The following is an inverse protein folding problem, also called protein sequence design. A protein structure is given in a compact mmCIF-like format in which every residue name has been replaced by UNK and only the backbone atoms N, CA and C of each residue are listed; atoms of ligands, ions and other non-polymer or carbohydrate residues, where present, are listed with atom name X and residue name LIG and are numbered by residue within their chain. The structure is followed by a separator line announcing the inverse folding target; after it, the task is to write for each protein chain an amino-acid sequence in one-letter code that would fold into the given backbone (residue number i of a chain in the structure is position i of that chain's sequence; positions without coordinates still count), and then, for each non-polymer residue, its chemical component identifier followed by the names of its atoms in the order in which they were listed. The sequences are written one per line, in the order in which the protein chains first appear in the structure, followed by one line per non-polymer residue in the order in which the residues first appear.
data_IF_976958539650
#
_entry.id   IF_976958539650
#
_cell.length_a   1.000
_cell.length_b   1.000
_cell.length_c   1.000
_cell.angle_alpha   90.00
_cell.angle_beta   90.00
_cell.angle_gamma   90.00
#
_symmetry.space_group_name_H-M   'P 1'
#
loop_
_entity.id
_entity.type
_entity.pdbx_description
1 polymer ?
#
# COMPACT_ATOMS: atom_id res chain seq x y z
N UNK A 1 -23.21 -0.36 5.48
CA UNK A 1 -22.93 0.37 6.56
C UNK A 1 -22.51 1.54 5.92
N UNK A 2 -22.32 2.33 7.05
CA UNK A 2 -22.15 4.47 6.88
C UNK A 2 -20.19 4.63 7.61
N UNK A 3 -20.03 4.72 6.52
CA UNK A 3 -18.48 5.57 6.84
C UNK A 3 -18.54 6.89 6.77
N UNK A 4 -19.66 7.63 6.15
CA UNK A 4 -19.41 8.90 6.05
C UNK A 4 -18.67 10.08 7.36
N UNK A 5 -18.00 10.66 7.01
CA UNK A 5 -16.87 11.88 7.80
C UNK A 5 -15.90 10.93 8.22
N UNK A 6 -15.64 9.71 7.97
CA UNK A 6 -14.50 8.94 8.84
C UNK A 6 -13.23 8.90 8.10
N UNK A 7 -12.14 9.76 8.46
CA UNK A 7 -10.17 9.24 8.50
C UNK A 7 -10.46 7.60 7.76
N UNK A 8 -9.53 8.07 6.78
CA UNK A 8 -9.17 6.58 6.34
C UNK A 8 -7.17 6.72 6.39
N UNK A 9 -7.08 6.43 8.11
CA UNK A 9 -5.42 6.89 8.71
C UNK A 9 -4.70 5.18 8.09
N UNK A 10 -4.95 4.52 8.69
CA UNK A 10 -4.36 3.28 8.82
C UNK A 10 -5.64 2.17 9.22
N UNK A 11 -5.92 1.06 8.65
CA UNK A 11 -6.52 -0.30 8.61
C UNK A 11 -6.56 -0.93 9.83
N UNK A 12 -5.96 -0.34 11.06
CA UNK A 12 -6.29 -0.89 12.49
C UNK A 12 -7.51 0.09 12.87
N UNK A 13 -7.98 0.87 12.48
CA UNK A 13 -8.70 1.85 12.85
C UNK A 13 -10.04 1.00 12.52
N UNK A 14 -10.13 0.11 11.25
CA UNK A 14 -11.32 -0.10 11.02
C UNK A 14 -11.88 -1.64 11.31
N UNK A 15 -12.98 -2.03 11.42
CA UNK A 15 -13.21 -3.60 11.63
C UNK A 15 -13.24 -4.18 10.39
N UNK A 16 -12.73 -5.67 10.67
CA UNK A 16 -12.94 -6.45 9.58
C UNK A 16 -14.51 -6.31 8.22
N UNK A 17 -15.48 -6.24 8.48
CA UNK A 17 -16.29 -5.93 8.23
C UNK A 17 -16.67 -4.60 7.16
N UNK A 18 -15.75 -3.56 8.22
CA UNK A 18 -15.51 -2.24 6.99
C UNK A 18 -14.77 -2.41 6.12
N UNK A 19 -13.84 -3.00 6.34
CA UNK A 19 -12.75 -3.14 5.27
C UNK A 19 -13.49 -4.20 4.49
N UNK A 20 -13.81 -5.69 4.55
CA UNK A 20 -14.82 -5.97 3.81
C UNK A 20 -15.97 -5.46 2.74
N UNK A 21 -16.37 -4.74 3.62
CA UNK A 21 -17.27 -3.35 2.48
C UNK A 21 -17.03 -2.54 1.73
N UNK A 22 -15.19 -1.87 2.01
CA UNK A 22 -14.79 -0.89 1.28
C UNK A 22 -14.10 -1.74 0.02
N UNK A 23 -14.33 -3.28 -0.21
CA UNK A 23 -12.98 -3.78 -1.26
C UNK A 23 -14.58 -4.24 -2.13
N UNK A 24 -15.38 -4.77 -1.35
CA UNK A 24 -16.69 -4.93 -1.80
C UNK A 24 -17.35 -3.69 -2.90
N UNK A 25 -17.50 -2.86 -2.30
CA UNK A 25 -17.98 -0.88 -3.42
C UNK A 25 -16.59 -0.95 -4.24
N UNK A 26 -15.15 -0.85 -4.38
CA UNK A 26 -14.48 -1.07 -5.21
C UNK A 26 -15.04 -1.74 -5.91
N UNK A 27 -14.97 -3.35 -5.52
CA UNK A 27 -15.50 -4.27 -6.81
C UNK A 27 -16.29 -3.77 -7.39
N UNK A 28 -17.94 -3.13 -6.88
CA UNK A 28 -18.63 -2.60 -7.76
C UNK A 28 -18.46 -1.69 -8.61
N UNK A 29 -17.81 -0.83 -8.06
CA UNK A 29 -17.50 0.90 -8.38
C UNK A 29 -16.40 0.29 -10.08
N UNK A 30 -15.70 -0.81 -9.59
CA UNK A 30 -14.81 -1.00 -10.86
C UNK A 30 -15.33 -1.97 -12.05
N UNK A 31 -16.44 -2.59 -11.79
CA UNK A 31 -17.53 -3.46 -12.82
C UNK A 31 -18.29 -1.83 -13.90
N UNK A 32 -18.95 -0.92 -12.75
CA UNK A 32 -19.29 -0.21 -13.71
C UNK A 32 -18.70 0.40 -14.35
N UNK A 33 -17.41 1.38 -13.74
CA UNK A 33 -16.30 1.52 -14.69
C UNK A 33 -16.32 1.11 -15.90
N UNK A 34 -15.89 -0.28 -16.15
CA UNK A 34 -15.76 -0.99 -17.31
C UNK A 34 -16.90 -1.48 -17.91
N UNK A 35 -18.19 -1.35 -17.25
CA UNK A 35 -19.24 -1.01 -18.32
C UNK A 35 -19.75 0.08 -19.03
N UNK A 36 -19.26 1.28 -18.69
CA UNK A 36 -19.00 2.61 -18.81
C UNK A 36 -19.88 3.06 -18.34
N UNK A 37 -20.51 2.62 -17.01
CA UNK A 37 -21.40 3.22 -16.39
C UNK A 37 -21.12 4.51 -15.96
N UNK A 38 -21.48 5.53 -16.16
CA UNK A 38 -21.24 7.04 -14.99
C UNK A 38 -21.67 7.33 -14.04
N UNK A 39 -20.74 7.71 -12.61
CA UNK A 39 -20.95 8.16 -11.17
C UNK A 39 -20.73 9.15 -11.00
N UNK A 40 -20.70 10.41 -11.84
CA UNK A 40 -20.40 11.62 -11.43
C UNK A 40 -21.36 12.42 -10.86
N UNK A 41 -22.24 12.16 -10.97
CA UNK A 41 -23.90 12.60 -9.90
C UNK A 41 -23.55 12.32 -8.42
N UNK A 42 -22.80 10.96 -8.19
CA UNK A 42 -22.46 10.47 -6.69
C UNK A 42 -21.76 11.66 -5.53
N UNK A 43 -21.00 12.41 -6.28
CA UNK A 43 -20.42 13.55 -5.43
C UNK A 43 -20.42 14.89 -6.31
N UNK A 44 -20.93 15.06 -6.81
CA UNK A 44 -20.54 16.22 -7.95
C UNK A 44 -20.48 18.00 -7.39
N UNK A 45 -19.74 18.66 -7.79
CA UNK A 45 -19.51 19.64 -6.82
C UNK A 45 -18.44 19.55 -5.76
N UNK A 46 -18.05 18.64 -5.08
CA UNK A 46 -17.27 18.46 -4.28
C UNK A 46 -15.57 18.55 -4.26
N UNK A 47 -14.92 19.05 -3.78
CA UNK A 47 -13.44 19.23 -4.12
C UNK A 47 -12.62 18.59 -2.70
N UNK A 48 -11.31 18.79 -3.26
CA UNK A 48 -10.54 17.41 -2.42
C UNK A 48 -9.18 18.16 -2.37
N UNK A 49 -8.45 18.03 -1.56
CA UNK A 49 -6.92 18.38 -1.68
C UNK A 49 -6.22 17.56 -1.56
N UNK A 50 -5.03 17.38 -2.55
CA UNK A 50 -4.56 16.48 -2.99
C UNK A 50 -2.75 16.60 -1.84
N UNK A 51 -2.70 16.45 -1.07
CA UNK A 51 -0.77 16.88 -0.41
C UNK A 51 -0.11 15.91 -0.58
N UNK A 52 1.15 16.11 -1.20
CA UNK A 52 2.09 15.06 -1.10
C UNK A 52 3.44 16.13 -1.21
N UNK A 53 4.01 15.41 -0.17
CA UNK A 53 5.53 15.42 0.37
C UNK A 53 6.19 14.76 -0.31
N UNK A 54 5.83 13.46 -0.91
CA UNK A 54 6.54 12.61 -1.32
C UNK A 54 5.89 12.29 -2.72
N UNK A 55 6.37 12.04 -3.44
CA UNK A 55 6.08 12.46 -4.96
C UNK A 55 5.63 11.19 -5.23
N UNK A 56 4.92 10.83 -6.13
CA UNK A 56 4.36 9.67 -6.84
C UNK A 56 3.54 9.55 -7.95
N UNK A 57 3.41 8.82 -8.88
CA UNK A 57 2.88 8.94 -10.00
C UNK A 57 1.67 7.93 -9.80
N UNK A 58 1.54 6.86 -9.54
CA UNK A 58 0.50 5.98 -9.19
C UNK A 58 -0.67 6.66 -8.01
N UNK A 59 -0.23 7.01 -6.32
CA UNK A 59 -1.15 7.32 -5.97
C UNK A 59 -1.82 8.81 -6.55
N UNK A 60 -0.95 9.62 -7.09
CA UNK A 60 -2.00 10.91 -7.72
C UNK A 60 -3.33 10.59 -8.44
N UNK A 61 -2.57 9.94 -9.79
CA UNK A 61 -3.61 9.14 -11.14
C UNK A 61 -4.80 8.38 -10.19
N UNK A 62 -4.53 8.06 -9.28
CA UNK A 62 -5.40 7.14 -8.56
C UNK A 62 -6.58 7.97 -8.22
N UNK A 63 -5.99 8.86 -7.09
CA UNK A 63 -6.93 10.45 -6.39
C UNK A 63 -7.39 10.69 -7.63
N UNK A 64 -6.86 11.43 -8.30
CA UNK A 64 -7.26 12.35 -9.52
C UNK A 64 -8.37 11.57 -10.72
N UNK A 65 -8.21 10.56 -11.07
CA UNK A 65 -8.96 9.28 -11.43
C UNK A 65 -10.35 9.52 -10.94
N UNK A 66 -9.89 8.95 -9.63
CA UNK A 66 -10.98 8.17 -8.96
C UNK A 66 -12.18 9.47 -8.50
N UNK A 67 -11.56 10.72 -8.09
CA UNK A 67 -12.25 11.76 -8.01
C UNK A 67 -12.97 12.44 -9.17
N UNK A 68 -12.36 12.41 -10.34
CA UNK A 68 -13.15 12.72 -11.63
C UNK A 68 -14.29 11.99 -11.86
N UNK A 69 -14.03 10.33 -11.55
CA UNK A 69 -15.07 9.47 -11.92
C UNK A 69 -16.38 9.63 -10.89
N UNK A 70 -16.26 10.22 -9.81
CA UNK A 70 -17.36 10.82 -9.00
C UNK A 70 -17.81 11.91 -9.16
N UNK A 71 -16.86 12.96 -9.85
CA UNK A 71 -17.60 14.28 -9.88
C UNK A 71 -16.45 15.44 -8.94
N UNK A 72 -16.24 14.97 -8.57
CA UNK A 72 -14.88 15.98 -7.60
C UNK A 72 -13.87 16.37 -8.46
N UNK A 73 -13.58 18.00 -7.65
CA UNK A 73 -12.91 18.69 -8.08
C UNK A 73 -11.34 18.09 -7.47
N UNK A 74 -9.84 18.17 -8.03
CA UNK A 74 -8.99 17.93 -7.11
C UNK A 74 -7.91 19.21 -7.27
N UNK A 75 -7.35 19.43 -6.15
CA UNK A 75 -6.18 20.30 -5.85
C UNK A 75 -5.00 19.55 -5.73
N UNK A 76 -3.77 19.81 -6.53
CA UNK A 76 -2.60 19.04 -6.35
C UNK A 76 -1.89 19.99 -5.72
N UNK A 77 -1.58 19.73 -4.90
CA UNK A 77 0.12 20.42 -3.97
C UNK A 77 1.08 19.34 -3.56
N UNK A 78 1.98 19.87 -4.44
CA UNK A 78 3.41 19.49 -4.58
C UNK A 78 4.09 19.90 -3.15
N UNK A 79 5.70 19.19 -3.40
CA UNK A 79 6.24 19.55 -2.33
C UNK A 79 6.88 20.99 -2.66
N UNK A 80 6.72 21.81 -3.46
CA UNK A 80 7.49 23.06 -3.80
C UNK A 80 6.55 23.83 -3.45
N UNK A 81 5.15 23.67 -3.90
CA UNK A 81 4.01 24.28 -3.78
C UNK A 81 3.13 24.79 -2.50
N UNK A 82 3.48 24.08 -1.30
CA UNK A 82 3.39 23.62 0.05
C UNK A 82 3.85 24.33 0.64
N UNK A 83 3.43 24.87 1.92
CA UNK A 83 4.26 25.71 3.19
C UNK A 83 3.96 24.87 4.39
N UNK A 84 2.64 23.79 4.12
CA UNK A 84 3.19 22.94 5.22
C UNK A 84 4.58 22.57 6.09
N UNK A 85 3.95 22.46 7.42
CA UNK A 85 5.26 22.09 8.15
C UNK A 85 6.98 22.98 7.76
N UNK A 86 6.25 23.80 7.08
CA UNK A 86 7.82 24.61 6.94
C UNK A 86 7.17 26.65 7.37
N UNK A 87 6.16 27.04 6.93
CA UNK A 87 5.61 28.13 7.25
C UNK A 87 4.53 28.50 8.03
N UNK A 88 3.76 27.38 7.80
CA UNK A 88 2.49 27.13 8.60
C UNK A 88 2.74 26.09 9.21
N UNK A 89 1.60 25.78 10.19
CA UNK A 89 1.51 24.61 10.91
C UNK A 89 0.99 23.72 10.45
N UNK A 90 0.64 21.96 10.40
CA UNK A 90 0.14 21.53 10.13
C UNK A 90 -1.23 21.54 10.27
N UNK A 91 -1.63 21.83 11.75
CA UNK A 91 -3.03 22.55 12.13
C UNK A 91 -3.28 23.31 11.61
N UNK A 92 -2.95 24.51 11.53
CA UNK A 92 -3.26 25.61 10.73
C UNK A 92 -3.54 25.35 9.14
N UNK A 93 -2.83 24.18 8.17
CA UNK A 93 -2.89 24.21 6.96
C UNK A 93 -4.50 23.46 7.27
N UNK A 94 -4.22 22.55 7.99
CA UNK A 94 -5.66 21.73 8.32
C UNK A 94 -7.04 22.26 8.28
N UNK A 95 -6.98 23.15 9.16
CA UNK A 95 -8.22 23.78 9.31
C UNK A 95 -8.18 24.86 7.92
N UNK A 96 -7.59 25.72 7.36
CA UNK A 96 -7.52 26.00 6.48
C UNK A 96 -7.95 25.53 4.61
N UNK A 97 -7.94 24.27 4.88
CA UNK A 97 -8.38 23.36 3.52
C UNK A 97 -9.28 22.15 4.22
N UNK A 98 -9.67 22.12 5.21
CA UNK A 98 -10.70 21.84 5.68
C UNK A 98 -12.12 22.52 5.74
N UNK A 99 -11.57 24.16 5.41
CA UNK A 99 -12.66 25.06 5.32
C UNK A 99 -13.12 24.95 3.88
N UNK A 100 -12.33 24.81 3.02
CA UNK A 100 -12.20 25.13 1.55
C UNK A 100 -12.74 23.66 1.05
N UNK A 101 -12.13 22.54 1.68
CA UNK A 101 -12.67 21.11 0.73
C UNK A 101 -13.58 20.34 1.45
N UNK A 102 -14.01 19.42 1.03
CA UNK A 102 -14.74 18.10 1.48
C UNK A 102 -13.52 17.35 1.74
N UNK A 103 -12.64 17.03 1.50
CA UNK A 103 -11.66 16.00 1.80
C UNK A 103 -10.44 16.11 1.41
N UNK A 104 -9.39 15.24 2.30
CA UNK A 104 -7.84 16.09 2.38
C UNK A 104 -6.80 14.15 2.28
N UNK A 105 -6.75 14.35 0.82
CA UNK A 105 -5.61 13.18 0.79
C UNK A 105 -3.84 13.61 1.61
N UNK A 106 -3.08 13.05 2.53
CA UNK A 106 -1.68 13.25 2.54
C UNK A 106 -1.36 12.30 2.00
N UNK A 107 0.21 12.28 1.74
CA UNK A 107 1.12 11.51 1.17
C UNK A 107 2.63 12.23 1.69
N UNK A 108 3.23 11.31 2.73
CA UNK A 108 4.62 11.79 3.07
C UNK A 108 5.44 11.08 3.84
N UNK A 109 5.51 11.57 5.37
CA UNK A 109 6.83 10.92 6.09
C UNK A 109 6.12 10.49 7.06
N UNK A 110 5.45 11.07 8.13
CA UNK A 110 5.53 10.60 9.56
C UNK A 110 3.99 10.34 9.87
N UNK A 111 3.45 9.34 10.21
CA UNK A 111 2.71 8.96 10.60
C UNK A 111 1.23 9.99 11.66
N UNK A 112 2.21 11.07 12.70
CA UNK A 112 1.73 12.03 13.36
C UNK A 112 1.23 12.96 12.33
N UNK A 113 1.81 13.28 11.32
CA UNK A 113 1.58 14.25 10.28
C UNK A 113 -0.04 14.17 9.97
N UNK A 114 -0.20 12.84 9.41
CA UNK A 114 -1.65 13.07 8.50
C UNK A 114 -2.75 12.29 9.96
N UNK A 115 -2.39 11.72 11.21
CA UNK A 115 -3.44 12.39 12.14
C UNK A 115 -3.05 13.27 12.80
N UNK A 116 -2.98 14.53 12.52
CA UNK A 116 -2.59 15.81 12.93
C UNK A 116 -3.41 16.67 12.12
N UNK A 117 -3.57 16.28 10.97
CA UNK A 117 -4.24 16.46 9.81
C UNK A 117 -5.39 16.33 9.96
N UNK A 118 -5.87 15.02 10.68
CA UNK A 118 -6.99 14.33 11.00
C UNK A 118 -7.57 14.87 12.05
N UNK A 119 -6.78 15.10 13.20
CA UNK A 119 -7.35 16.01 14.40
C UNK A 119 -7.84 17.23 14.41
N UNK A 120 -7.45 18.05 13.40
CA UNK A 120 -7.68 19.72 12.70
C UNK A 120 -8.83 20.05 11.63
N UNK A 121 -8.58 19.12 10.53
CA UNK A 121 -9.32 19.15 9.20
C UNK A 121 -10.93 19.54 8.94
N UNK A 122 -11.77 18.43 10.38
CA UNK A 122 -13.39 18.39 10.27
C UNK A 122 -13.77 18.24 9.34
N UNK A 123 -12.37 17.40 8.01
CA UNK A 123 -13.25 16.60 6.66
C UNK A 123 -12.23 15.46 6.84
N UNK A 124 -13.20 14.60 6.38
CA UNK A 124 -12.28 13.25 5.55
C UNK A 124 -10.71 13.47 5.93
N UNK A 125 -9.88 12.71 5.91
CA UNK A 125 -8.50 12.79 5.46
C UNK A 125 -8.17 11.33 5.28
N UNK A 126 -7.83 11.30 4.48
CA UNK A 126 -7.13 9.86 3.91
C UNK A 126 -5.49 9.70 3.61
N UNK A 127 -4.71 8.87 3.89
CA UNK A 127 -3.58 8.47 4.25
C UNK A 127 -3.40 7.81 3.01
N UNK A 128 -2.44 8.83 1.67
CA UNK A 128 -2.32 7.98 0.53
C UNK A 128 -0.81 7.49 1.02
N UNK A 129 0.26 7.36 1.79
CA UNK A 129 0.94 6.84 1.95
C UNK A 129 1.95 7.87 3.14
N UNK A 130 2.55 6.96 4.12
CA UNK A 130 3.03 7.49 5.61
C UNK A 130 4.50 6.09 5.53
N UNK A 131 5.66 6.87 6.77
CA UNK A 131 6.90 5.62 6.36
C UNK A 131 6.26 4.63 7.41
N UNK A 132 5.07 4.48 8.19
CA UNK A 132 4.40 4.08 9.32
C UNK A 132 3.26 3.07 8.67
N UNK A 133 2.33 3.31 7.29
CA UNK A 133 1.06 2.70 7.10
C UNK A 133 1.11 3.12 5.54
N UNK A 134 0.44 2.15 4.37
CA UNK A 134 -0.39 2.39 3.35
C UNK A 134 -1.16 1.92 3.08
N UNK A 135 -2.50 2.40 3.65
CA UNK A 135 -4.00 1.63 4.08
C UNK A 135 -4.23 1.40 2.56
N UNK A 136 -4.36 2.00 1.44
CA UNK A 136 -5.28 2.45 -0.06
C UNK A 136 -4.09 0.93 -0.81
N UNK A 137 -2.77 0.74 -0.31
CA UNK A 137 -2.51 0.17 -0.83
C UNK A 137 -3.37 -1.06 -0.54
N UNK A 138 -3.67 -1.66 0.68
CA UNK A 138 -3.87 -2.99 1.19
C UNK A 138 -5.17 -3.37 0.89
N UNK A 139 -6.05 -2.33 0.79
CA UNK A 139 -7.46 -2.39 -0.21
C UNK A 139 -7.18 -3.29 -1.65
N UNK A 140 -6.41 -2.30 -2.39
CA UNK A 140 -6.05 -3.27 -3.64
C UNK A 140 -5.21 -3.91 -3.50
N UNK A 141 -4.30 -4.57 -3.05
CA UNK A 141 -4.03 -6.17 -2.71
C UNK A 141 -4.89 -7.11 -2.44
N UNK A 142 -5.73 -6.55 -1.39
CA UNK A 142 -7.01 -7.90 -0.70
C UNK A 142 -8.02 -7.98 -2.14
N UNK A 143 -8.01 -6.48 -2.72
CA UNK A 143 -9.08 -6.50 -3.85
C UNK A 143 -8.49 -7.78 -4.70
N UNK A 144 -7.37 -7.54 -5.60
CA UNK A 144 -6.70 -8.59 -6.50
C UNK A 144 -6.51 -9.85 -5.78
N UNK A 145 -6.38 -9.93 -4.83
CA UNK A 145 -6.21 -11.15 -4.43
C UNK A 145 -7.75 -11.90 -3.97
N UNK A 146 -8.55 -11.65 -4.22
CA UNK A 146 -9.54 -11.67 -3.86
C UNK A 146 -10.06 -12.15 -5.38
N UNK A 147 -9.94 -11.18 -6.78
CA UNK A 147 -10.12 -11.55 -8.07
C UNK A 147 -9.28 -12.69 -8.78
N UNK A 148 -7.85 -12.91 -8.12
CA UNK A 148 -7.21 -14.01 -8.55
C UNK A 148 -7.00 -15.23 -8.15
N UNK A 149 -7.49 -15.10 -6.80
CA UNK A 149 -7.89 -16.36 -6.15
C UNK A 149 -8.96 -16.97 -5.52
N UNK A 150 -9.76 -15.93 -5.76
CA UNK A 150 -11.52 -16.25 -5.32
C UNK A 150 -11.96 -16.38 -3.65
N UNK A 151 -10.71 -15.80 -3.19
CA UNK A 151 -10.67 -15.96 -1.51
C UNK A 151 -9.83 -14.99 -0.94
N UNK A 152 -10.23 -14.67 0.13
CA UNK A 152 -9.60 -13.91 1.08
C UNK A 152 -8.76 -14.64 2.44
N UNK A 153 -9.73 -14.80 3.36
CA UNK A 153 -10.04 -16.09 4.55
C UNK A 153 -8.48 -16.89 4.14
N UNK A 154 -7.80 -17.39 4.90
CA UNK A 154 -7.03 -18.43 4.86
C UNK A 154 -5.79 -18.35 3.82
N UNK A 155 -5.84 -17.06 3.24
CA UNK A 155 -4.80 -16.92 2.08
C UNK A 155 -3.63 -16.50 2.93
N UNK A 156 -2.58 -17.59 2.25
CA UNK A 156 -1.18 -17.66 3.07
C UNK A 156 -0.32 -16.49 2.18
N UNK A 157 -0.05 -14.99 2.83
CA UNK A 157 0.78 -14.29 2.51
C UNK A 157 2.49 -14.05 2.87
N UNK A 158 3.18 -14.56 1.94
CA UNK A 158 4.61 -14.37 2.71
C UNK A 158 4.92 -12.43 2.04
N UNK A 159 5.43 -12.14 2.89
CA UNK A 159 6.37 -10.73 2.53
C UNK A 159 7.86 -10.75 2.61
N UNK A 160 8.24 -10.06 1.64
CA UNK A 160 10.38 -10.66 1.76
C UNK A 160 10.93 -9.17 1.34
N UNK A 161 11.63 -8.75 2.17
CA UNK A 161 12.35 -7.55 2.03
C UNK A 161 12.32 -7.08 3.65
N UNK A 162 12.29 -5.50 3.33
CA UNK A 162 12.49 -5.08 4.42
C UNK A 162 10.65 -4.60 5.04
N UNK A 163 10.55 -5.76 6.10
CA UNK A 163 9.12 -5.54 6.99
C UNK A 163 8.70 -4.66 7.83
N UNK A 164 9.99 -3.53 8.35
CA UNK A 164 9.94 -2.73 9.39
C UNK A 164 8.82 -1.38 8.78
N UNK A 165 8.90 -0.94 8.09
CA UNK A 165 8.27 0.39 7.30
C UNK A 165 6.49 0.01 6.80
N UNK A 166 6.09 0.95 6.11
CA UNK A 166 4.98 0.78 5.38
C UNK A 166 4.04 -0.46 4.87
N UNK A 167 4.75 -1.42 3.96
CA UNK A 167 4.53 -2.60 3.29
C UNK A 167 4.34 -3.32 4.49
N UNK A 168 5.25 -3.19 5.08
CA UNK A 168 5.54 -4.75 6.04
C UNK A 168 4.22 -4.53 7.08
N UNK A 169 4.32 -3.37 7.42
CA UNK A 169 3.50 -3.17 8.87
C UNK A 169 1.82 -3.63 8.65
N UNK A 170 1.56 -2.77 6.83
CA UNK A 170 0.29 -2.56 6.99
C UNK A 170 -0.12 -3.83 6.08
N UNK A 171 0.52 -4.97 5.93
CA UNK A 171 0.82 -6.37 5.14
C UNK A 171 -0.16 -7.11 6.55
N UNK A 172 0.71 -7.33 7.40
CA UNK A 172 0.53 -7.76 8.45
C UNK A 172 -0.79 -7.55 8.98
N UNK A 173 -0.91 -6.23 9.17
CA UNK A 173 -2.45 -5.79 9.82
C UNK A 173 -3.58 -5.95 8.97
N UNK A 174 -3.41 -5.87 7.63
CA UNK A 174 -4.48 -6.42 7.30
C UNK A 174 -5.02 -7.83 6.76
N UNK A 175 -3.90 -8.58 6.77
CA UNK A 175 -3.59 -10.10 7.42
C UNK A 175 -4.41 -10.62 8.46
N UNK A 176 -3.82 -9.92 9.48
CA UNK A 176 -4.99 -10.00 10.87
C UNK A 176 -6.17 -9.97 10.88
N UNK A 177 -6.67 -8.67 10.55
CA UNK A 177 -8.07 -8.07 10.30
C UNK A 177 -8.70 -9.14 9.79
N UNK A 178 -8.02 -9.80 8.63
CA UNK A 178 -9.01 -10.80 7.62
C UNK A 178 -8.91 -11.93 7.66
N UNK A 179 -8.25 -12.53 8.61
CA UNK A 179 -8.09 -13.66 8.54
C UNK A 179 -7.07 -14.62 7.74
N UNK A 180 -6.28 -13.73 7.48
CA UNK A 180 -5.13 -14.15 6.35
C UNK A 180 -4.20 -14.48 7.12
N UNK A 181 -3.14 -15.75 6.54
CA UNK A 181 -1.67 -15.62 6.89
C UNK A 181 -0.57 -15.12 7.08
N UNK A 182 0.16 -14.12 7.59
CA UNK A 182 1.21 -13.35 7.32
C UNK A 182 2.58 -14.04 7.63
N UNK A 183 3.48 -14.08 6.77
CA UNK A 183 4.86 -14.14 6.58
C UNK A 183 5.73 -13.31 6.56
N UNK A 184 6.82 -12.91 7.61
CA UNK A 184 7.59 -11.79 7.12
C UNK A 184 9.02 -12.75 7.07
N UNK A 185 9.33 -12.64 5.77
CA UNK A 185 10.81 -14.21 5.30
C UNK A 185 11.72 -13.00 5.15
N UNK A 186 12.39 -12.81 5.92
CA UNK A 186 13.22 -11.50 5.98
C UNK A 186 14.27 -11.70 7.03
N UNK A 187 15.63 -11.09 7.77
CA UNK A 187 16.23 -10.89 8.60
C UNK A 187 16.13 -10.50 9.63
N UNK A 188 15.87 -11.06 10.81
CA UNK A 188 15.86 -10.68 12.07
C UNK A 188 15.46 -8.80 12.25
N UNK A 189 16.90 -8.71 11.76
CA UNK A 189 17.32 -7.01 11.70
C UNK A 189 15.79 -6.35 10.97
N UNK A 190 15.24 -6.77 10.10
CA UNK A 190 14.37 -6.13 8.97
C UNK A 190 12.80 -6.57 9.91
N UNK A 191 12.88 -7.46 11.11
CA UNK A 191 11.12 -7.57 11.15
C UNK A 191 10.73 -6.69 11.82
N UNK A 192 9.30 -6.33 11.97
CA UNK A 192 8.25 -5.03 12.27
C UNK A 192 8.53 -5.46 13.90
N UNK A 193 8.34 -4.21 13.82
CA UNK A 193 7.96 -3.92 15.22
C UNK A 193 7.51 -4.54 16.21
N UNK A 194 7.97 -4.79 17.50
CA UNK A 194 7.30 -6.06 18.11
C UNK A 194 5.80 -5.35 19.10
N UNK A 195 5.86 -4.07 19.54
CA UNK A 195 4.99 -3.81 19.99
C UNK A 195 3.56 -4.04 18.62
N UNK A 196 3.60 -3.94 17.41
CA UNK A 196 2.92 -3.58 16.37
C UNK A 196 2.40 -5.27 15.76
N UNK A 197 3.53 -5.90 16.24
CA UNK A 197 3.36 -7.46 15.97
C UNK A 197 2.69 -8.44 16.83
N UNK A 198 2.60 -7.81 18.16
CA UNK A 198 2.02 -7.84 19.46
C UNK A 198 0.36 -7.70 19.36
N UNK A 199 -0.04 -6.65 18.79
CA UNK A 199 -1.34 -5.94 18.57
C UNK A 199 -1.93 -7.02 17.28
N UNK A 200 -1.00 -7.46 16.42
CA UNK A 200 -1.53 -8.11 15.08
C UNK A 200 -1.99 -9.36 15.86
N UNK A 201 -1.13 -10.15 16.36
CA UNK A 201 -1.11 -11.34 17.06
C UNK A 201 -2.70 -11.21 17.70
N UNK A 202 -2.77 -10.59 18.80
CA UNK A 202 -4.35 -9.91 19.15
C UNK A 202 -5.13 -10.31 18.75
N UNK A 203 -5.56 -9.33 17.29
CA UNK A 203 -6.49 -9.37 16.41
C UNK A 203 -6.39 -11.14 15.43
N UNK A 204 -5.46 -11.52 15.06
CA UNK A 204 -5.25 -13.10 14.50
C UNK A 204 -5.22 -13.84 15.57
N UNK A 205 -5.72 -13.74 16.77
CA UNK A 205 -6.70 -14.98 17.64
C UNK A 205 -7.87 -14.74 17.24
N UNK A 206 -8.41 -13.68 17.32
CA UNK A 206 -9.98 -13.72 16.89
C UNK A 206 -10.62 -13.67 15.47
N UNK A 207 -9.89 -13.29 14.55
CA UNK A 207 -9.84 -13.77 13.25
C UNK A 207 -9.37 -15.03 13.03
N UNK A 208 -8.98 -15.89 13.03
CA UNK A 208 -8.07 -17.17 13.06
C UNK A 208 -6.76 -16.66 11.90
N UNK A 209 -6.36 -15.75 11.86
CA UNK A 209 -4.80 -15.42 11.19
C UNK A 209 -3.80 -15.98 11.63
N UNK A 210 -2.68 -15.68 11.50
CA UNK A 210 -1.35 -16.16 11.96
C UNK A 210 -0.35 -15.17 11.63
N UNK A 211 0.42 -14.82 12.59
CA UNK A 211 1.85 -14.15 12.11
C UNK A 211 2.90 -14.77 12.34
N UNK A 212 3.92 -14.94 11.26
CA UNK A 212 5.47 -15.55 11.59
C UNK A 212 6.04 -14.92 11.33
N UNK A 213 7.35 -14.96 11.94
CA UNK A 213 9.00 -14.00 11.55
C UNK A 213 9.64 -15.16 10.83
N UNK A 214 10.58 -15.13 9.88
CA UNK A 214 11.58 -16.32 9.68
C UNK A 214 12.89 -15.53 8.85
N UNK A 215 13.54 -16.34 9.13
CA UNK A 215 14.71 -16.15 8.25
C UNK A 215 14.87 -17.43 7.27
N UNK A 216 14.33 -18.25 7.43
CA UNK A 216 14.35 -19.26 6.67
C UNK A 216 13.34 -19.37 5.30
N UNK A 217 14.09 -19.03 3.79
CA UNK A 217 13.36 -18.65 2.80
C UNK A 217 12.43 -20.02 2.58
N UNK A 218 13.03 -21.12 2.72
CA UNK A 218 12.43 -22.33 2.12
C UNK A 218 11.33 -22.65 3.31
N UNK A 219 11.22 -22.58 4.26
CA UNK A 219 10.51 -22.47 5.55
C UNK A 219 9.48 -21.39 4.96
N UNK A 220 9.42 -19.80 4.90
CA UNK A 220 8.63 -19.03 4.84
C UNK A 220 7.68 -18.59 3.39
N UNK A 221 8.72 -19.38 2.62
CA UNK A 221 7.68 -19.75 1.03
C UNK A 221 6.92 -20.41 1.14
N UNK A 222 7.34 -21.82 1.41
CA UNK A 222 6.57 -23.46 1.23
C UNK A 222 4.98 -23.24 0.99
N UNK A 223 4.27 -23.11 -0.08
CA UNK A 223 2.88 -23.34 0.00
C UNK A 223 2.02 -21.84 0.33
N UNK A 224 3.04 -20.73 -0.35
CA UNK A 224 2.23 -19.47 0.16
C UNK A 224 1.62 -19.36 -0.69
N UNK A 225 0.36 -18.78 -0.95
CA UNK A 225 -0.46 -17.98 -1.95
C UNK A 225 -0.11 -16.99 -2.60
N UNK A 226 0.44 -16.20 -1.61
CA UNK A 226 1.19 -15.00 -2.32
C UNK A 226 2.55 -15.04 -1.90
N UNK A 227 3.23 -14.09 -2.56
CA UNK A 227 4.51 -13.77 -2.58
C UNK A 227 4.29 -12.19 -3.16
N UNK A 228 5.12 -11.43 -1.94
CA UNK A 228 4.96 -10.20 -1.94
C UNK A 228 6.65 -9.44 -1.51
N UNK A 229 6.83 -8.43 -2.51
CA UNK A 229 7.80 -7.82 -2.18
C UNK A 229 7.90 -6.21 -2.28
N UNK A 230 8.88 -5.54 -1.88
CA UNK A 230 9.20 -4.29 -2.13
C UNK A 230 10.68 -3.83 -2.54
N UNK A 231 10.64 -2.51 -2.64
CA UNK A 231 12.06 -2.16 -2.92
C UNK A 231 12.66 -2.15 -2.01
N UNK A 232 13.98 -2.56 -1.93
CA UNK A 232 14.85 -2.84 -0.52
C UNK A 232 15.12 -1.08 -0.05
N UNK A 233 15.44 -0.86 -0.63
CA UNK A 233 15.43 0.87 -0.70
C UNK A 233 14.21 1.86 -0.42
N UNK A 234 13.64 2.19 0.49
CA UNK A 234 12.56 3.10 0.42
C UNK A 234 12.67 4.78 -0.14
N UNK A 235 11.98 5.12 -0.26
CA UNK A 235 11.89 6.76 -0.74
C UNK A 235 12.13 7.46 0.27
N UNK A 236 13.67 8.35 -0.05
CA UNK A 236 14.15 8.82 1.05
C UNK A 236 14.53 8.57 1.87
N UNK A 237 15.53 7.38 2.29
CA UNK A 237 16.42 6.82 3.12
C UNK A 237 17.60 7.71 2.07
N UNK A 238 18.74 7.93 2.60
CA UNK A 238 20.25 8.43 1.83
C UNK A 238 20.93 6.41 1.46
N UNK A 239 21.70 7.38 0.26
CA UNK A 239 22.04 6.50 -0.70
C UNK A 239 23.37 5.64 0.25
N UNK A 240 23.50 5.75 1.29
CA UNK A 240 24.85 5.15 1.75
C UNK A 240 24.24 3.45 2.39
N UNK A 241 22.84 3.82 2.64
CA UNK A 241 22.29 2.37 2.70
C UNK A 241 22.35 1.48 2.22
N UNK A 242 22.60 1.58 0.38
CA UNK A 242 22.51 0.63 -0.68
C UNK A 242 23.15 -0.36 -0.01
N UNK A 243 24.57 -0.27 -0.23
CA UNK A 243 25.50 -1.25 -0.02
C UNK A 243 25.03 -2.44 1.04
N UNK A 244 24.95 -2.04 2.15
CA UNK A 244 24.29 -2.85 3.13
C UNK A 244 22.55 -3.54 2.93
N UNK A 245 21.69 -2.74 2.10
CA UNK A 245 20.63 -3.52 1.74
C UNK A 245 20.50 -4.41 0.84
N UNK A 246 21.37 -4.00 0.01
CA UNK A 246 22.06 -5.41 -1.56
C UNK A 246 22.71 -6.68 -0.54
N UNK A 247 23.62 -6.15 0.32
CA UNK A 247 24.06 -7.79 1.21
C UNK A 247 23.20 -8.18 2.05
N UNK A 248 22.28 -7.75 2.44
CA UNK A 248 21.65 -8.26 3.76
C UNK A 248 20.64 -8.70 3.25
N UNK A 249 19.74 -8.15 1.89
CA UNK A 249 18.33 -8.38 1.07
C UNK A 249 18.52 -9.27 0.48
N UNK A 250 19.91 -9.46 -0.69
CA UNK A 250 19.80 -10.62 -1.88
C UNK A 250 19.75 -11.52 -1.51
N UNK A 251 19.68 -12.28 -0.12
CA UNK A 251 18.84 -13.85 -0.04
C UNK A 251 17.69 -13.76 0.31
N UNK A 252 16.74 -12.90 -0.02
CA UNK A 252 15.55 -12.50 0.38
C UNK A 252 14.59 -12.39 -0.75
N UNK A 253 15.87 -12.20 -2.26
CA UNK A 253 15.50 -11.65 -3.78
C UNK A 253 13.88 -12.81 -3.96
N UNK A 254 13.39 -12.46 -4.52
CA UNK A 254 12.07 -13.09 -5.21
C UNK A 254 12.45 -13.20 -6.65
N UNK A 255 13.20 -14.79 -6.18
CA UNK A 255 12.95 -15.47 -8.02
C UNK A 255 12.38 -16.40 -8.28
N UNK A 256 12.51 -17.52 -9.64
CA UNK A 256 12.17 -18.51 -9.88
C UNK A 256 12.30 -19.53 -8.70
N UNK A 257 13.16 -19.73 -8.16
CA UNK A 257 13.27 -20.80 -6.96
C UNK A 257 12.41 -20.74 -5.68
N UNK A 258 11.95 -19.42 -5.49
CA UNK A 258 11.21 -18.73 -4.05
C UNK A 258 9.53 -19.35 -5.10
N UNK A 259 9.43 -18.75 -6.37
CA UNK A 259 8.01 -19.02 -6.73
C UNK A 259 7.78 -20.68 -7.17
N UNK A 260 8.63 -21.44 -7.08
CA UNK A 260 8.34 -22.80 -7.43
C UNK A 260 8.16 -23.20 -5.90
N UNK A 261 8.83 -23.06 -5.02
CA UNK A 261 8.49 -23.34 -3.83
C UNK A 261 7.22 -23.58 -3.12
N UNK A 262 6.53 -21.65 -3.27
CA UNK A 262 5.41 -21.54 -3.07
C UNK A 262 4.82 -22.14 -3.98
N UNK A 263 4.86 -22.17 -5.00
CA UNK A 263 3.90 -23.25 -6.37
C UNK A 263 2.94 -22.78 -7.38
N UNK A 264 2.86 -23.57 -8.30
CA UNK A 264 2.04 -23.19 -9.58
C UNK A 264 0.91 -21.85 -9.40
N UNK A 265 -0.23 -22.24 -8.49
CA UNK A 265 -1.17 -21.08 -8.21
C UNK A 265 -0.41 -19.97 -7.64
N UNK A 266 0.43 -19.84 -6.53
CA UNK A 266 1.01 -18.91 -6.11
C UNK A 266 1.11 -17.14 -7.45
N UNK A 267 0.61 -16.11 -6.60
CA UNK A 267 0.88 -14.92 -7.39
C UNK A 267 2.00 -14.16 -6.89
N UNK A 268 2.48 -13.57 -8.11
CA UNK A 268 3.05 -12.20 -7.27
C UNK A 268 2.99 -10.89 -7.32
N UNK A 269 2.94 -10.46 -6.59
CA UNK A 269 2.77 -9.12 -6.13
C UNK A 269 3.77 -7.98 -5.64
N UNK A 270 3.73 -6.79 -6.08
CA UNK A 270 4.45 -5.28 -5.87
C UNK A 270 4.14 -4.32 -6.07
N UNK A 271 4.01 -3.41 -4.86
CA UNK A 271 2.93 -2.06 -4.74
C UNK A 271 3.95 -1.14 -5.72
N UNK A 272 5.06 -1.73 -6.53
CA UNK A 272 5.57 -0.86 -7.50
C UNK A 272 5.95 0.75 -7.27
N UNK A 273 7.20 1.50 -7.70
CA UNK A 273 8.24 0.79 -8.84
C UNK A 273 8.86 -0.24 -8.21
N UNK A 274 9.51 -1.28 -8.83
CA UNK A 274 10.64 -2.89 -8.70
C UNK A 274 11.64 -2.03 -10.04
N UNK A 275 12.23 -3.04 -8.70
CA UNK A 275 13.96 -2.75 -9.74
C UNK A 275 14.50 -4.46 -10.28
N UNK A 276 13.59 -4.64 -11.02
CA UNK A 276 13.83 -6.10 -11.70
C UNK A 276 14.57 -6.13 -13.15
N UNK A 277 15.10 -4.40 -13.37
CA UNK A 277 15.77 -4.54 -14.98
C UNK A 277 16.89 -3.64 -14.71
N UNK A 278 17.80 -3.10 -15.88
CA UNK A 278 18.26 -1.77 -15.99
C UNK A 278 17.78 -0.74 -16.45
N UNK A 279 16.34 -1.13 -16.88
CA UNK A 279 16.03 0.11 -17.20
C UNK A 279 15.53 1.42 -17.05
N UNK A 280 15.70 1.90 -15.37
CA UNK A 280 15.51 2.66 -14.79
C UNK A 280 16.75 3.50 -14.51
N UNK A 281 16.78 4.63 -13.70
CA UNK A 281 18.41 5.47 -13.72
C UNK A 281 18.66 4.82 -12.32
N UNK A 282 17.95 4.75 -11.47
CA UNK A 282 18.47 4.10 -10.56
C UNK A 282 19.10 2.82 -10.94
N UNK A 283 18.42 1.23 -11.10
CA UNK A 283 18.80 -0.05 -11.58
C UNK A 283 19.96 0.44 -12.04
N UNK A 284 20.55 1.40 -13.23
CA UNK A 284 21.71 1.28 -13.76
C UNK A 284 22.36 1.62 -12.76
N UNK A 285 22.74 3.22 -11.93
CA UNK A 285 23.19 3.39 -11.29
C UNK A 285 23.83 2.15 -10.42
N UNK A 286 23.00 1.76 -9.37
CA UNK A 286 23.18 0.76 -8.68
C UNK A 286 24.03 -0.25 -9.06
N UNK A 287 23.29 -0.97 -11.09
CA UNK A 287 23.78 -1.92 -12.03
C UNK A 287 25.61 -1.98 -11.35
N UNK A 288 25.98 -0.42 -12.43
CA UNK A 288 27.21 -0.15 -12.30
C UNK A 288 28.10 0.06 -11.25
N UNK A 289 27.60 0.20 -10.20
CA UNK A 289 28.20 0.50 -8.53
C UNK A 289 28.33 -0.53 -7.73
N UNK A 290 27.41 -1.75 -7.88
CA UNK A 290 27.56 -3.11 -6.99
C UNK A 290 27.05 -4.65 -8.33
N UNK A 291 27.43 -4.13 -9.51
CA UNK A 291 27.18 -5.38 -10.56
C UNK A 291 26.09 -6.13 -10.32
N UNK A 292 24.95 -5.70 -9.81
CA UNK A 292 23.82 -6.46 -10.15
C UNK A 292 22.69 -6.06 -10.80
N UNK A 293 22.01 -6.83 -11.91
CA UNK A 293 20.96 -6.59 -12.94
C UNK A 293 19.66 -6.62 -12.25
N UNK A 294 19.51 -6.89 -11.29
CA UNK A 294 18.15 -7.57 -10.84
C UNK A 294 18.23 -7.00 -9.07
N UNK A 295 17.00 -6.73 -8.33
CA UNK A 295 17.18 -6.53 -7.23
C UNK A 295 15.91 -7.15 -6.55
N UNK A 296 14.96 -6.69 -5.79
CA UNK A 296 14.38 -7.42 -4.79
C UNK A 296 13.61 -9.07 -5.53
N UNK A 297 13.14 -8.48 -6.82
CA UNK A 297 12.63 -9.49 -7.48
C UNK A 297 13.41 -9.73 -9.42
N UNK A 298 13.51 -10.50 -9.40
CA UNK A 298 13.94 -11.14 -11.20
C UNK A 298 13.44 -10.57 -12.37
N UNK A 299 13.64 -10.19 -13.31
CA UNK A 299 13.21 -9.68 -14.72
C UNK A 299 11.86 -11.04 -14.98
N UNK A 300 12.39 -12.38 -14.48
CA UNK A 300 11.37 -14.09 -14.91
C UNK A 300 10.60 -13.48 -14.48
N UNK A 301 10.67 -13.44 -12.72
CA UNK A 301 9.16 -13.83 -12.08
C UNK A 301 9.05 -11.90 -12.51
N UNK A 302 9.20 -11.22 -12.42
CA UNK A 302 8.20 -9.78 -12.74
C UNK A 302 7.35 -9.88 -13.96
N UNK A 303 7.73 -10.38 -15.02
CA UNK A 303 7.11 -10.76 -16.45
C UNK A 303 6.63 -12.04 -16.51
N UNK A 304 6.43 -12.56 -15.85
CA UNK A 304 5.57 -13.93 -15.71
C UNK A 304 3.91 -13.94 -15.49
N UNK A 305 3.41 -15.48 -15.87
CA UNK A 305 2.09 -15.25 -15.79
C UNK A 305 1.97 -15.28 -14.43
N UNK A 306 2.82 -15.29 -13.28
CA UNK A 306 1.91 -15.55 -11.88
C UNK A 306 2.15 -14.12 -11.53
N UNK A 307 2.62 -13.39 -12.23
CA UNK A 307 2.83 -11.55 -11.63
C UNK A 307 1.39 -10.92 -11.97
N UNK A 308 0.65 -10.22 -10.78
CA UNK A 308 -0.52 -9.65 -11.08
C UNK A 308 0.04 -8.58 -10.92
N UNK A 309 1.41 -7.67 -10.66
CA UNK A 309 1.39 -6.14 -10.00
C UNK A 309 0.59 -4.97 -10.75
N UNK A 310 0.60 -5.02 -11.98
CA UNK A 310 0.17 -4.19 -12.99
C UNK A 310 -1.68 -4.96 -12.79
N UNK A 311 -2.38 -5.45 -12.73
CA UNK A 311 -3.42 -5.35 -12.65
C UNK A 311 -3.57 -4.78 -10.60
N UNK A 312 -2.96 -5.37 -10.01
CA UNK A 312 -2.38 -4.49 -8.36
C UNK A 312 -2.52 -3.11 -8.30
N UNK A 313 -1.79 -2.92 -9.30
CA UNK A 313 -1.62 -0.86 -9.38
C UNK A 313 -3.08 -0.58 -10.10
N UNK A 314 -3.49 -1.13 -11.09
CA UNK A 314 -5.13 -0.81 -11.63
C UNK A 314 -6.34 -0.68 -10.21
N UNK A 315 -6.42 -1.65 -9.29
CA UNK A 315 -6.56 -1.88 -8.25
C UNK A 315 -6.93 -0.40 -7.19
N UNK A 316 -5.76 -0.02 -7.34
CA UNK A 316 -5.38 1.08 -6.38
C UNK A 316 -6.59 2.49 -7.14
N UNK A 317 -6.82 2.42 -8.08
CA UNK A 317 -7.25 3.64 -8.30
C UNK A 317 -9.48 3.46 -7.69
N UNK A 318 -9.43 1.71 -8.17
CA UNK A 318 -11.23 1.51 -7.95
C UNK A 318 -11.28 1.63 -6.19
N UNK A 319 -9.85 0.82 -5.53
CA UNK A 319 -10.02 1.04 -3.67
C UNK A 319 -9.94 2.26 -3.12
N UNK A 320 -9.25 3.60 -4.12
CA UNK A 320 -9.31 4.82 -3.50
C UNK A 320 -10.73 5.59 -4.20
N UNK A 321 -11.38 5.41 -5.06
CA UNK A 321 -12.86 5.55 -4.84
C UNK A 321 -13.48 5.59 -4.38
N UNK A 322 -13.47 3.89 -4.02
CA UNK A 322 -14.78 3.18 -2.18
C UNK A 322 -14.53 3.95 -1.43
N UNK A 323 -12.90 4.55 -1.34
CA UNK A 323 -12.79 5.26 0.13
C UNK A 323 -13.45 6.40 0.00
N UNK A 324 -12.89 7.43 -1.14
CA UNK A 324 -13.65 8.73 -0.90
C UNK A 324 -15.52 8.36 -1.41
N UNK A 325 -15.58 7.37 -2.20
CA UNK A 325 -17.30 7.26 -2.40
C UNK A 325 -17.76 6.78 -0.95
N UNK A 326 -17.53 6.73 -0.23
CA UNK A 326 -18.12 5.71 1.27
C UNK A 326 -17.97 6.95 2.15
N UNK A 327 -16.81 8.08 2.43
CA UNK A 327 -16.56 8.76 3.24
C UNK A 327 -16.95 10.07 2.88
N UNK A 328 -17.01 10.50 2.08
CA UNK A 328 -17.69 12.19 1.44
C UNK A 328 -19.53 11.91 1.62
#
# INVERSE_FOLDING_TARGET
MDLKGRNFLKLLDFTPEEILYLIDLAAELKDKKKKGILIKDMHQGKNVALIFEKTSTRTRCSFEVAAHDLGIGTTYLDPTGSQIGKKESIADTARVLGSMYEGIEYRGYGQEIVEELAKYAGVPVWNGLTNEFHPTQMLADVLTIKEKLGRIKGVKLTYMGDARYNMGNSLMVVCAKLGMHFTACTTKKYFPDAALVKECEAIAKQTGATITLTEDVEAGTKGADVIYTDVWVSMGEPDSVWEERIRELSPYQVNKKVMDNAGSQAIFMHCLPAFHDLKTKIGKEMGEKFGITEMEVTDEVFESAQSVVFEEAENRMHTIKAVMAATL
#
